data_IF_272483346297
#
_entry.id   IF_272483346297
#
_cell.length_a   1.000
_cell.length_b   1.000
_cell.length_c   1.000
_cell.angle_alpha   90.00
_cell.angle_beta   90.00
_cell.angle_gamma   90.00
#
_symmetry.space_group_name_H-M   'P 1'
#
loop_
_entity.id
_entity.type
_entity.pdbx_description
1 polymer ?
#
# COMPACT_ATOMS: atom_id res chain seq x y z
N UNK A 1 30.27 -40.52 41.07
CA UNK A 1 29.36 -39.32 41.41
C UNK A 1 29.52 -38.49 40.49
N UNK A 2 29.38 -39.28 39.10
CA UNK A 2 29.42 -38.24 37.95
C UNK A 2 28.46 -38.71 36.42
N UNK A 3 26.93 -39.19 37.11
CA UNK A 3 26.27 -40.26 36.37
C UNK A 3 24.70 -39.30 36.33
N UNK A 4 24.45 -38.64 37.74
CA UNK A 4 23.16 -38.11 37.45
C UNK A 4 22.75 -36.21 37.00
N UNK A 5 24.26 -35.44 37.04
CA UNK A 5 24.55 -34.67 36.36
C UNK A 5 24.27 -34.40 34.41
N UNK A 6 23.62 -35.52 34.07
CA UNK A 6 23.91 -35.35 32.44
C UNK A 6 22.56 -36.03 31.93
N UNK A 7 21.54 -36.58 32.85
CA UNK A 7 20.22 -36.70 32.72
C UNK A 7 18.94 -35.09 32.87
N UNK A 8 19.43 -34.58 33.35
CA UNK A 8 18.47 -33.10 33.65
C UNK A 8 19.07 -32.37 32.56
N UNK A 9 20.26 -32.60 31.83
CA UNK A 9 20.43 -31.42 30.73
C UNK A 9 19.56 -31.95 29.24
N UNK A 10 19.55 -33.33 28.88
CA UNK A 10 18.66 -34.17 28.16
C UNK A 10 17.49 -33.94 28.33
N UNK A 11 16.73 -33.61 29.47
CA UNK A 11 15.44 -33.55 29.83
C UNK A 11 14.85 -31.71 29.37
N UNK A 12 15.62 -31.22 29.97
CA UNK A 12 15.21 -29.83 29.38
C UNK A 12 15.90 -29.69 28.29
N UNK A 13 16.56 -30.45 27.17
CA UNK A 13 16.86 -29.96 25.65
C UNK A 13 15.34 -30.68 24.64
N UNK A 14 14.97 -31.78 25.14
CA UNK A 14 13.72 -32.23 24.71
C UNK A 14 12.60 -31.51 24.77
N UNK A 15 12.45 -30.44 26.00
CA UNK A 15 11.50 -30.04 26.42
C UNK A 15 11.30 -28.57 25.31
N UNK A 16 12.40 -28.06 24.55
CA UNK A 16 12.67 -26.77 23.93
C UNK A 16 12.26 -27.42 22.53
N UNK A 17 12.61 -28.93 22.29
CA UNK A 17 12.47 -28.82 20.97
C UNK A 17 10.94 -29.58 21.25
N UNK A 18 10.15 -30.28 21.54
CA UNK A 18 9.00 -30.05 21.73
C UNK A 18 8.12 -29.11 21.24
N UNK A 19 8.42 -27.76 21.44
CA UNK A 19 7.87 -26.46 21.36
C UNK A 19 8.30 -25.48 20.55
N UNK A 20 9.28 -26.05 19.75
CA UNK A 20 9.37 -25.72 18.66
C UNK A 20 8.76 -26.36 17.18
N UNK A 21 8.54 -27.37 17.30
CA UNK A 21 7.66 -28.72 16.28
C UNK A 21 6.16 -28.06 16.87
N UNK A 22 5.62 -27.13 17.89
CA UNK A 22 4.18 -27.27 18.20
C UNK A 22 3.78 -25.47 17.25
N UNK A 23 4.67 -24.66 16.82
CA UNK A 23 4.73 -23.06 16.26
C UNK A 23 4.74 -23.31 14.67
N UNK A 24 5.46 -24.91 14.06
CA UNK A 24 5.56 -25.18 12.99
C UNK A 24 4.07 -26.22 12.03
N UNK A 25 3.69 -26.13 13.48
CA UNK A 25 2.08 -27.07 12.70
C UNK A 25 0.98 -26.57 12.50
N UNK A 26 1.15 -24.74 13.05
CA UNK A 26 0.28 -24.50 12.30
C UNK A 26 0.00 -23.74 11.12
N UNK A 27 0.97 -23.40 10.41
CA UNK A 27 1.60 -23.11 9.09
C UNK A 27 1.18 -24.11 8.26
N UNK A 28 0.52 -25.27 8.12
CA UNK A 28 -0.01 -26.05 7.18
C UNK A 28 -1.37 -26.89 6.91
N UNK A 29 -1.98 -25.47 7.75
CA UNK A 29 -3.65 -25.85 6.87
C UNK A 29 -4.34 -25.11 6.94
N UNK A 30 -3.99 -23.94 6.39
CA UNK A 30 -4.76 -23.13 5.22
C UNK A 30 -5.12 -24.57 4.25
N UNK A 31 -6.33 -24.68 4.30
CA UNK A 31 -7.33 -24.79 3.14
C UNK A 31 -7.51 -24.22 2.33
N UNK A 32 -7.09 -24.56 0.97
CA UNK A 32 -6.80 -24.15 -0.22
C UNK A 32 -7.90 -24.23 -0.48
N UNK A 33 -9.03 -23.41 -0.59
CA UNK A 33 -10.52 -22.66 -0.75
C UNK A 33 -10.13 -22.00 -1.84
N UNK A 34 -9.63 -23.29 -3.00
CA UNK A 34 -9.72 -22.96 -4.28
C UNK A 34 -11.09 -22.67 -4.76
N UNK A 35 -11.74 -21.83 -4.70
CA UNK A 35 -13.18 -21.16 -5.36
C UNK A 35 -12.78 -21.15 -6.68
N UNK A 36 -13.00 -22.30 -7.45
CA UNK A 36 -13.89 -22.11 -8.78
C UNK A 36 -14.78 -21.18 -9.03
N UNK A 37 -14.72 -19.93 -8.77
CA UNK A 37 -15.30 -18.80 -9.32
C UNK A 37 -14.43 -18.55 -10.67
N UNK A 38 -15.29 -18.18 -11.96
CA UNK A 38 -14.53 -17.93 -13.32
C UNK A 38 -13.36 -16.58 -12.80
N UNK A 39 -12.40 -16.69 -12.76
CA UNK A 39 -11.11 -15.89 -12.42
C UNK A 39 -11.50 -14.90 -13.53
N UNK A 40 -12.57 -13.41 -13.33
CA UNK A 40 -11.96 -12.62 -13.87
C UNK A 40 -10.83 -11.99 -13.57
N UNK A 41 -9.92 -11.34 -14.67
CA UNK A 41 -8.60 -11.30 -14.52
C UNK A 41 -8.43 -10.51 -13.11
N UNK A 42 -7.37 -10.70 -12.78
CA UNK A 42 -6.82 -9.28 -11.29
C UNK A 42 -6.45 -8.36 -11.75
N UNK A 43 -7.21 -7.02 -11.56
CA UNK A 43 -7.08 -5.94 -11.93
C UNK A 43 -6.14 -5.45 -10.82
N UNK A 44 -4.96 -5.39 -10.79
CA UNK A 44 -3.71 -4.77 -10.01
C UNK A 44 -3.86 -3.03 -10.24
N UNK A 45 -3.75 -2.46 -9.39
CA UNK A 45 -3.70 -0.53 -9.67
C UNK A 45 -1.95 -1.23 -9.90
N UNK A 46 -2.21 -0.30 -11.32
CA UNK A 46 -1.27 -0.72 -12.60
C UNK A 46 0.09 0.42 -11.77
N UNK A 47 1.13 -0.21 -12.14
CA UNK A 47 2.64 0.73 -11.64
C UNK A 47 2.66 2.23 -12.39
N UNK A 48 1.76 2.97 -12.72
CA UNK A 48 1.20 4.15 -13.08
C UNK A 48 0.83 5.70 -12.56
N UNK A 49 0.82 6.94 -12.87
CA UNK A 49 0.45 7.48 -12.07
C UNK A 49 -0.91 7.54 -11.77
N UNK A 50 -2.18 7.07 -12.79
CA UNK A 50 -3.49 6.96 -12.36
C UNK A 50 -3.96 6.03 -12.03
N UNK A 51 -4.63 5.90 -11.13
CA UNK A 51 -5.31 4.53 -10.14
C UNK A 51 -6.02 3.90 -11.45
N UNK A 52 -6.52 2.84 -10.99
CA UNK A 52 -7.52 2.05 -12.40
C UNK A 52 -8.94 2.46 -11.81
N UNK A 53 -9.70 2.40 -12.58
CA UNK A 53 -11.10 2.49 -12.43
C UNK A 53 -11.83 1.34 -12.32
N UNK A 54 -10.75 0.00 -11.89
CA UNK A 54 -11.87 -1.16 -11.23
C UNK A 54 -12.02 -1.69 -10.20
N UNK A 55 -12.82 -1.99 -9.19
CA UNK A 55 -12.86 -2.48 -8.04
C UNK A 55 -12.75 -4.41 -8.20
N UNK A 56 -11.61 -4.22 -7.40
CA UNK A 56 -11.04 -5.86 -6.99
C UNK A 56 -12.28 -7.01 -7.05
N UNK A 57 -13.58 -6.28 -6.82
CA UNK A 57 -14.47 -7.25 -6.58
C UNK A 57 -15.31 -7.37 -5.83
N UNK A 58 -16.76 -7.99 -5.68
CA UNK A 58 -17.39 -8.16 -4.35
C UNK A 58 -17.07 -9.77 -3.41
N UNK A 59 -17.00 -9.85 -2.22
CA UNK A 59 -16.06 -10.46 -1.34
C UNK A 59 -14.39 -11.06 -1.29
N UNK A 60 -13.85 -10.22 -2.59
CA UNK A 60 -12.41 -10.63 -2.74
C UNK A 60 -11.33 -9.35 -1.96
N UNK A 61 -10.40 -10.00 -2.04
CA UNK A 61 -9.25 -9.66 -0.64
C UNK A 61 -8.07 -9.71 -1.67
N UNK A 62 -7.27 -8.47 -2.12
CA UNK A 62 -6.15 -8.39 -2.46
C UNK A 62 -5.13 -7.48 -1.56
N UNK A 63 -4.04 -7.97 -1.78
CA UNK A 63 -2.93 -7.55 -0.76
C UNK A 63 -1.67 -7.03 -2.14
N UNK A 64 -1.29 -6.19 -2.02
CA UNK A 64 -0.15 -5.66 -2.72
C UNK A 64 0.77 -5.18 -1.93
N UNK A 65 2.33 -5.56 -2.27
CA UNK A 65 3.42 -4.78 -1.59
C UNK A 65 4.29 -4.54 -2.67
N UNK A 66 4.90 -3.40 -2.40
CA UNK A 66 5.98 -2.87 -3.42
C UNK A 66 7.73 -2.08 -2.47
N UNK A 67 8.13 -1.80 -3.07
CA UNK A 67 9.68 -1.01 -2.82
C UNK A 67 9.79 0.28 -3.71
N UNK A 68 9.53 0.94 -3.06
CA UNK A 68 10.00 2.02 -3.74
C UNK A 68 11.30 3.30 -3.24
N UNK A 69 12.08 3.77 -4.64
CA UNK A 69 13.35 3.69 -4.05
C UNK A 69 13.21 5.33 -5.34
N UNK A 70 13.47 6.28 -4.22
CA UNK A 70 13.30 7.82 -4.76
C UNK A 70 15.07 8.27 -4.61
N UNK A 71 15.47 8.55 -5.75
CA UNK A 71 16.39 9.50 -5.85
C UNK A 71 16.80 11.09 -6.58
N UNK A 72 17.04 11.95 -5.79
CA UNK A 72 17.16 13.24 -6.36
C UNK A 72 18.09 13.96 -6.45
N UNK A 73 18.56 15.05 -7.00
CA UNK A 73 19.78 16.02 -6.79
C UNK A 73 19.29 17.01 -7.20
N UNK A 74 19.61 18.38 -6.23
CA UNK A 74 19.50 19.43 -6.11
C UNK A 74 21.05 20.13 -5.50
N UNK A 75 21.53 21.68 -6.11
CA UNK A 75 22.09 22.23 -5.49
C UNK A 75 23.35 21.30 -4.68
N UNK A 76 23.93 20.43 -5.12
CA UNK A 76 24.85 19.86 -4.45
C UNK A 76 24.46 18.88 -3.74
N UNK A 77 23.00 18.89 -3.00
CA UNK A 77 22.59 18.08 -2.07
C UNK A 77 22.19 16.73 -3.00
N UNK A 78 22.19 15.57 -2.52
CA UNK A 78 21.47 13.97 -3.03
C UNK A 78 20.47 13.55 -1.84
N UNK A 79 19.61 13.66 -2.39
CA UNK A 79 18.12 12.97 -1.11
C UNK A 79 18.17 11.56 -1.92
N UNK A 80 17.74 10.35 -0.84
CA UNK A 80 17.49 9.24 -1.38
C UNK A 80 16.16 8.56 -0.28
N UNK A 81 15.55 8.03 -0.54
CA UNK A 81 14.41 7.82 0.05
C UNK A 81 14.29 6.08 -0.18
N UNK A 82 14.01 5.02 0.44
CA UNK A 82 13.74 3.37 -0.09
C UNK A 82 12.47 3.29 0.80
N UNK A 83 11.21 2.91 0.80
CA UNK A 83 10.22 2.67 1.51
C UNK A 83 9.78 0.99 0.74
N UNK A 84 8.87 0.43 1.80
CA UNK A 84 8.24 -0.52 1.34
C UNK A 84 6.74 -1.10 1.68
N UNK A 85 6.20 -0.14 0.52
CA UNK A 85 4.66 -0.45 1.09
C UNK A 85 3.74 -1.19 0.77
N UNK A 86 2.37 -1.42 1.57
CA UNK A 86 1.38 -2.28 1.04
C UNK A 86 0.18 -1.70 0.92
N UNK A 87 -0.63 -2.55 0.72
CA UNK A 87 -2.24 -2.12 0.07
C UNK A 87 -2.89 -3.41 0.13
N UNK A 88 -4.18 -3.05 1.59
CA UNK A 88 -4.47 -3.86 1.57
C UNK A 88 -6.25 -3.51 0.50
N UNK A 89 -6.78 -4.44 0.22
CA UNK A 89 -7.85 -4.19 -0.69
C UNK A 89 -9.25 -5.26 -0.57
N UNK A 90 -10.55 -4.88 -0.17
CA UNK A 90 -11.44 -5.27 -0.33
C UNK A 90 -12.36 -5.08 -0.57
N UNK A 91 -13.42 -6.03 -1.72
CA UNK A 91 -13.84 -5.26 -2.65
C UNK A 91 -15.36 -5.55 -1.74
N UNK A 92 -16.63 -5.17 -0.96
CA UNK A 92 -17.40 -5.30 -0.11
C UNK A 92 -18.69 -5.26 -1.14
N UNK A 93 -18.65 -5.02 -2.49
CA UNK A 93 -19.86 -4.97 -3.18
C UNK A 93 -19.48 -5.19 -4.80
N UNK A 94 -20.32 -4.84 -5.93
CA UNK A 94 -19.59 -4.87 -7.01
C UNK A 94 -19.23 -3.70 -7.73
N UNK A 95 -19.35 -2.82 -7.08
CA UNK A 95 -18.74 -1.42 -7.34
C UNK A 95 -18.12 -0.88 -6.36
N UNK A 96 -17.80 -1.48 -5.18
CA UNK A 96 -17.57 -0.46 -4.06
C UNK A 96 -16.15 -1.47 -3.30
N UNK A 97 -15.12 -0.26 -3.27
CA UNK A 97 -13.98 -1.18 -2.87
C UNK A 97 -13.11 -0.34 -1.26
N UNK A 98 -13.17 -1.00 -0.48
CA UNK A 98 -12.45 -0.77 1.11
C UNK A 98 -10.78 -0.69 0.95
N UNK A 99 -9.99 0.05 1.27
CA UNK A 99 -8.66 0.32 1.03
C UNK A 99 -7.40 0.26 2.46
N UNK A 100 -6.91 0.18 2.90
CA UNK A 100 -5.81 0.06 3.73
C UNK A 100 -4.42 0.42 2.97
N UNK A 101 -3.85 1.79 3.30
CA UNK A 101 -2.53 1.68 2.76
C UNK A 101 -1.32 2.00 3.55
N UNK A 102 -0.06 1.46 3.46
CA UNK A 102 1.13 2.46 3.67
C UNK A 102 2.56 2.11 3.26
N UNK A 103 2.67 3.77 3.25
CA UNK A 103 4.48 4.18 3.06
C UNK A 103 5.50 2.73 3.90
N UNK A 104 4.83 2.15 4.65
CA UNK A 104 6.10 1.05 5.08
C UNK A 104 6.98 1.76 5.75
N UNK A 105 7.89 0.87 5.99
CA UNK A 105 8.95 1.30 6.52
C UNK A 105 9.56 2.55 5.61
N UNK A 106 10.34 3.40 6.06
CA UNK A 106 11.11 4.16 5.03
C UNK A 106 12.26 4.42 5.90
N UNK A 107 13.32 4.41 4.57
CA UNK A 107 15.00 4.68 5.13
C UNK A 107 14.98 5.62 3.99
N UNK A 108 15.25 7.50 4.58
CA UNK A 108 15.78 8.68 3.85
C UNK A 108 16.98 8.87 4.48
N UNK A 109 17.95 9.16 2.99
CA UNK A 109 18.79 9.64 3.29
C UNK A 109 19.91 11.17 2.50
N UNK A 110 19.49 12.21 3.26
CA UNK A 110 20.29 13.02 2.91
C UNK A 110 22.27 13.54 2.63
N UNK A 111 22.58 13.74 1.33
CA UNK A 111 24.18 14.03 1.87
C UNK A 111 24.66 15.10 1.00
N UNK A 112 25.40 16.00 1.10
CA UNK A 112 25.78 17.12 0.23
C UNK A 112 26.61 17.86 1.22
N UNK A 113 27.84 18.63 0.39
CA UNK A 113 28.32 19.28 1.54
C UNK A 113 29.37 19.14 2.05
N UNK A 114 29.88 17.93 2.15
CA UNK A 114 30.53 16.91 3.30
C UNK A 114 30.02 16.90 4.32
N UNK A 115 28.25 16.96 4.30
CA UNK A 115 27.51 16.45 5.52
C UNK A 115 26.77 15.45 4.78
N UNK A 116 26.64 13.80 5.65
CA UNK A 116 25.52 13.20 5.45
C UNK A 116 24.35 13.07 7.01
N UNK A 117 23.13 13.05 6.31
CA UNK A 117 22.25 12.66 7.60
C UNK A 117 21.24 11.55 7.32
N UNK A 118 20.79 10.89 8.02
CA UNK A 118 20.17 9.68 7.63
C UNK A 118 18.95 9.44 8.98
N UNK A 119 17.90 9.23 8.55
CA UNK A 119 16.43 9.21 8.59
C UNK A 119 15.98 7.78 8.64
N UNK A 120 15.09 7.01 9.58
CA UNK A 120 14.30 5.87 9.24
C UNK A 120 13.16 5.76 10.61
N UNK A 121 11.99 5.08 9.73
CA UNK A 121 10.71 5.23 10.91
C UNK A 121 9.24 4.71 9.89
N UNK A 122 8.27 4.80 10.44
CA UNK A 122 7.62 4.28 8.88
C UNK A 122 6.51 5.56 8.80
N UNK A 123 6.18 5.46 7.45
CA UNK A 123 5.22 6.76 6.76
C UNK A 123 3.83 6.00 7.47
N UNK A 124 2.95 7.00 7.29
CA UNK A 124 1.48 7.03 7.37
C UNK A 124 0.87 5.81 6.72
N UNK A 125 -0.53 5.72 7.51
CA UNK A 125 -0.98 5.10 6.95
C UNK A 125 -2.66 5.41 6.53
N UNK A 126 -3.01 5.13 5.37
CA UNK A 126 -4.02 6.17 5.26
C UNK A 126 -5.40 4.43 4.99
N UNK A 127 -6.85 5.11 5.04
CA UNK A 127 -8.03 4.76 5.06
C UNK A 127 -8.41 5.00 3.94
N UNK A 128 -8.92 4.21 2.85
CA UNK A 128 -9.35 4.10 1.52
C UNK A 128 -10.65 3.64 1.44
N UNK A 129 -11.49 4.41 0.30
CA UNK A 129 -12.77 4.24 -0.23
C UNK A 129 -12.47 4.61 -2.06
N UNK A 130 -13.29 3.52 -2.53
CA UNK A 130 -13.07 3.26 -3.83
C UNK A 130 -14.76 2.63 -4.50
N UNK A 131 -15.20 3.60 -5.46
CA UNK A 131 -16.83 3.41 -6.12
C UNK A 131 -16.40 3.17 -7.57
N UNK A 132 -16.58 2.13 -8.11
CA UNK A 132 -16.86 2.24 -9.29
C UNK A 132 -17.76 3.14 -10.19
N UNK A 133 -18.47 3.67 -10.61
CA UNK A 133 -19.63 4.56 -10.68
C UNK A 133 -20.21 3.52 -12.58
N UNK A 134 -18.96 4.05 -13.47
CA UNK A 134 -19.09 3.09 -14.52
C UNK A 134 -17.86 2.28 -15.04
N UNK A 135 -18.50 1.84 -16.00
CA UNK A 135 -17.35 0.70 -16.60
C UNK A 135 -16.88 1.20 -18.30
N UNK A 136 -15.85 1.10 -18.47
CA UNK A 136 -15.27 1.18 -19.70
C UNK A 136 -15.90 0.64 -20.70
N UNK A 137 -15.88 1.15 -21.93
CA UNK A 137 -16.40 0.19 -22.82
C UNK A 137 -15.99 1.05 -24.34
N UNK A 138 -14.66 0.15 -24.83
CA UNK A 138 -13.79 0.49 -25.77
C UNK A 138 -14.51 0.54 -27.08
N UNK A 139 -15.84 -0.09 -27.12
CA UNK A 139 -16.36 -0.42 -28.55
C UNK A 139 -17.26 1.30 -28.70
N UNK A 140 -17.64 1.63 -27.45
CA UNK A 140 -18.32 2.99 -27.68
C UNK A 140 -17.75 4.39 -27.14
N UNK A 141 -16.17 3.76 -26.88
CA UNK A 141 -15.04 4.89 -26.19
C UNK A 141 -15.62 5.69 -25.04
N UNK A 142 -16.28 4.91 -24.50
CA UNK A 142 -16.79 5.47 -22.96
C UNK A 142 -15.82 5.23 -22.08
N UNK A 143 -15.14 5.97 -21.05
CA UNK A 143 -14.30 5.85 -20.29
C UNK A 143 -14.99 4.77 -18.74
N UNK A 144 -14.16 4.04 -18.14
CA UNK A 144 -14.37 3.90 -16.62
C UNK A 144 -14.02 4.90 -16.08
N UNK A 145 -15.13 5.14 -14.92
CA UNK A 145 -15.78 6.23 -14.15
C UNK A 145 -15.22 5.76 -12.48
N UNK A 146 -14.13 6.38 -11.64
CA UNK A 146 -14.40 5.86 -10.41
C UNK A 146 -14.29 7.59 -9.23
N UNK A 147 -14.90 7.26 -8.19
CA UNK A 147 -14.24 7.88 -6.92
C UNK A 147 -13.43 7.08 -6.36
N UNK A 148 -12.59 8.24 -5.61
CA UNK A 148 -11.41 7.36 -4.40
C UNK A 148 -11.85 8.89 -3.23
N UNK A 149 -11.95 8.62 -1.98
CA UNK A 149 -12.03 8.62 -1.32
C UNK A 149 -11.08 8.09 0.03
N UNK A 150 -9.84 8.97 0.30
CA UNK A 150 -8.69 8.69 0.78
C UNK A 150 -8.74 9.55 2.30
N UNK A 151 -8.10 8.55 3.49
CA UNK A 151 -7.74 9.59 4.51
C UNK A 151 -6.18 8.82 4.98
N UNK A 152 -5.28 10.01 4.91
CA UNK A 152 -3.71 9.74 5.87
C UNK A 152 -4.10 9.99 7.27
N UNK A 153 -3.78 8.93 8.13
CA UNK A 153 -3.70 9.48 9.06
C UNK A 153 -2.35 9.52 9.74
N UNK A 154 -1.90 10.46 10.63
CA UNK A 154 -0.51 10.74 11.05
C UNK A 154 0.61 9.70 12.06
N UNK A 155 -0.06 8.59 11.27
CA UNK A 155 0.47 7.10 12.01
C UNK A 155 1.70 6.82 12.49
N UNK A 156 2.53 7.93 11.41
CA UNK A 156 3.84 7.45 11.04
C UNK A 156 4.79 7.77 12.03
N UNK A 157 6.39 7.47 11.85
CA UNK A 157 7.03 8.28 12.86
C UNK A 157 7.34 9.62 12.69
N UNK A 158 7.81 10.10 13.55
CA UNK A 158 8.09 11.58 13.91
C UNK A 158 8.48 11.93 12.82
N UNK A 159 9.41 11.80 11.73
CA UNK A 159 9.93 12.02 10.92
C UNK A 159 9.28 11.96 9.40
N UNK A 160 8.33 11.39 9.32
CA UNK A 160 7.52 10.62 8.20
C UNK A 160 5.95 11.07 8.46
N UNK A 161 5.50 11.07 9.99
CA UNK A 161 4.36 11.54 9.88
C UNK A 161 3.56 12.96 9.19
N UNK A 162 2.47 13.03 8.66
CA UNK A 162 1.82 14.58 8.33
C UNK A 162 1.09 14.96 9.24
N UNK A 163 1.01 16.35 9.45
CA UNK A 163 -0.09 17.05 10.61
C UNK A 163 -0.96 16.59 10.36
N UNK A 164 -1.52 16.05 11.56
CA UNK A 164 -2.91 15.31 11.52
C UNK A 164 -3.43 14.40 10.47
N UNK A 165 -5.15 14.22 10.53
CA UNK A 165 -5.77 13.62 9.08
C UNK A 165 -5.90 14.40 7.91
N UNK A 166 -5.32 14.41 7.35
CA UNK A 166 -5.42 14.82 5.87
C UNK A 166 -6.31 13.72 4.84
N UNK A 167 -7.68 14.14 4.64
CA UNK A 167 -8.10 13.68 3.85
C UNK A 167 -7.98 13.99 2.06
N UNK A 168 -8.53 13.25 1.36
CA UNK A 168 -8.34 13.20 -0.33
C UNK A 168 -9.54 13.02 -0.95
N UNK A 169 -10.41 13.74 -2.06
CA UNK A 169 -11.05 12.78 -3.30
C UNK A 169 -10.56 12.85 -4.02
N UNK A 170 -10.51 12.18 -5.24
CA UNK A 170 -9.98 11.90 -6.26
C UNK A 170 -11.28 11.32 -6.88
N UNK A 171 -10.95 12.43 -8.32
CA UNK A 171 -11.84 11.04 -9.39
C UNK A 171 -11.01 10.59 -10.44
N UNK A 172 -11.39 9.35 -11.06
CA UNK A 172 -10.49 8.51 -12.28
C UNK A 172 -11.38 8.35 -13.09
N UNK A 173 -11.10 8.92 -14.55
CA UNK A 173 -11.35 8.41 -16.30
C UNK A 173 -10.60 7.99 -16.63
N UNK A 174 -10.56 6.82 -17.19
CA UNK A 174 -10.20 6.16 -18.24
C UNK A 174 -10.70 5.31 -19.04
N UNK A 175 -10.08 5.69 -20.68
CA UNK A 175 -10.43 5.34 -21.52
C UNK A 175 -9.39 3.82 -22.30
N UNK A 176 -9.88 2.81 -22.35
CA UNK A 176 -9.65 1.64 -23.39
C UNK A 176 -9.34 2.66 -25.15
N UNK A 177 -8.14 2.36 -25.27
CA UNK A 177 -8.09 2.81 -27.31
C UNK A 177 -7.73 1.56 -27.68
N UNK A 178 -7.57 1.73 -29.39
CA UNK A 178 -6.97 0.44 -29.79
C UNK A 178 -5.62 0.40 -29.56
N UNK A 179 -5.16 -0.79 -30.10
CA UNK A 179 -3.75 -1.28 -30.08
C UNK A 179 -3.17 -1.38 -28.30
N UNK A 180 -4.25 -1.88 -27.77
CA UNK A 180 -4.04 -1.78 -26.20
C UNK A 180 -3.65 -0.91 -25.54
N UNK A 181 -3.50 0.07 -26.08
CA UNK A 181 -3.27 1.79 -25.56
C UNK A 181 -4.59 2.17 -24.06
N UNK A 182 -4.13 2.63 -23.61
CA UNK A 182 -5.42 3.22 -22.46
C UNK A 182 -4.82 4.67 -21.98
N UNK A 183 -5.28 5.65 -21.89
CA UNK A 183 -5.46 7.17 -21.30
C UNK A 183 -6.40 6.85 -20.39
N UNK A 184 -5.54 7.71 -18.86
CA UNK A 184 -5.80 7.94 -17.66
C UNK A 184 -5.58 9.40 -17.09
N UNK A 185 -6.87 9.88 -16.77
CA UNK A 185 -6.69 11.44 -16.03
C UNK A 185 -7.46 10.81 -14.65
N UNK A 186 -6.99 11.32 -13.16
CA UNK A 186 -7.28 11.79 -12.26
C UNK A 186 -6.76 13.20 -11.27
N UNK A 187 -7.98 14.31 -11.67
CA UNK A 187 -7.87 15.50 -11.02
C UNK A 187 -8.24 14.80 -9.14
N UNK A 188 -8.03 15.65 -8.47
CA UNK A 188 -8.48 15.41 -6.63
C UNK A 188 -8.10 16.56 -6.37
N UNK A 189 -8.44 16.55 -4.89
CA UNK A 189 -8.26 17.67 -3.87
C UNK A 189 -7.70 17.17 -2.49
N UNK A 190 -7.31 17.87 -1.39
CA UNK A 190 -6.10 16.83 -0.06
C UNK A 190 -6.59 18.30 0.03
N UNK A 191 -7.02 18.09 1.57
CA UNK A 191 -6.94 19.00 3.03
C UNK A 191 -5.97 18.18 3.56
N UNK A 192 -4.97 19.16 3.79
CA UNK A 192 -3.35 19.35 4.63
C UNK A 192 -3.36 20.33 5.50
N UNK A 193 -2.43 20.60 6.30
CA UNK A 193 -2.23 21.33 7.54
C UNK A 193 -0.65 21.59 7.18
N UNK A 194 -0.46 23.09 8.01
CA UNK A 194 0.92 23.53 8.12
C UNK A 194 1.51 23.17 9.52
N UNK A 195 2.23 23.27 9.82
CA UNK A 195 3.27 23.03 11.34
C UNK A 195 2.47 23.63 12.10
N UNK A 196 1.69 24.89 11.84
CA UNK A 196 1.06 25.87 12.64
C UNK A 196 -0.72 25.38 12.94
N UNK A 197 -1.07 24.46 12.33
CA UNK A 197 -2.07 23.20 12.39
C UNK A 197 -3.18 23.79 11.37
N UNK A 198 -2.42 25.22 10.64
CA UNK A 198 -4.15 25.67 9.83
C UNK A 198 -3.92 24.85 8.10
N UNK A 199 -5.46 24.71 7.83
CA UNK A 199 -6.18 23.98 7.05
C UNK A 199 -5.57 24.69 5.79
N UNK A 200 -5.34 24.13 4.62
CA UNK A 200 -5.01 24.47 3.28
C UNK A 200 -5.80 23.23 2.14
N UNK A 201 -5.93 23.64 0.82
CA UNK A 201 -6.04 23.03 0.21
C UNK A 201 -4.90 22.60 -1.20
N UNK A 202 -5.21 21.52 -1.52
CA UNK A 202 -3.88 21.12 -2.94
C UNK A 202 -4.45 20.57 -3.72
N UNK A 203 -4.26 21.15 -5.10
CA UNK A 203 -4.87 19.92 -5.80
C UNK A 203 -4.15 18.75 -6.57
N UNK A 204 -4.84 17.98 -6.76
CA UNK A 204 -4.35 16.33 -7.16
C UNK A 204 -4.69 16.56 -8.93
N UNK A 205 -3.36 16.11 -9.76
CA UNK A 205 -3.48 15.85 -11.00
C UNK A 205 -2.72 14.86 -11.25
N UNK A 206 -3.10 13.45 -11.78
CA UNK A 206 -2.19 12.82 -12.68
C UNK A 206 -2.82 12.62 -13.92
N UNK A 207 -2.25 11.97 -15.02
CA UNK A 207 -2.11 11.54 -16.30
C UNK A 207 -1.40 10.47 -16.83
N UNK A 208 -1.81 9.71 -17.37
CA UNK A 208 -1.07 8.67 -18.73
C UNK A 208 -1.47 8.30 -19.79
#
# INVERSE_FOLDING_TARGET
>A
MRIKHNQAAIAQNMRTLAMTSLFASCLFATSAMAQEAKTEPIATDRPDFVESGQVVGKGRFQFETGFNYDRSKADGITAKSLSNSALLRFGFGETWEFRIETDGFIRATTSGLGVSNSQNGFGDTALGFKWQMQDGDDASGRPAIAWLVHADMASGSKEFRGQGTRPSVRAVFEWDLADDASFGIMPGIMLNRNDAGKRYNMGILAAT
#
